data_IF_132880568156
#
_entry.id   IF_132880568156
#
_cell.length_a   1.000
_cell.length_b   1.000
_cell.length_c   1.000
_cell.angle_alpha   90.00
_cell.angle_beta   90.00
_cell.angle_gamma   90.00
#
_symmetry.space_group_name_H-M   'P 1'
#
loop_
_entity.id
_entity.type
_entity.pdbx_description
1 polymer ?
#
# COMPACT_ATOMS: atom_id res chain seq x y z
N UNK A 1 -4.40 -34.72 2.02
CA UNK A 1 -3.72 -33.76 1.80
C UNK A 1 -3.47 -33.33 0.32
N UNK A 2 -4.44 -32.50 0.02
CA UNK A 2 -3.84 -32.27 -1.43
C UNK A 2 -2.70 -31.26 -1.65
N UNK A 3 -2.21 -31.57 -2.19
CA UNK A 3 -0.54 -31.48 -2.31
C UNK A 3 -0.81 -29.73 -3.54
N UNK A 4 -1.38 -29.96 -4.45
CA UNK A 4 -1.33 -29.21 -4.91
C UNK A 4 -2.08 -27.65 -4.56
N UNK A 5 -3.02 -28.23 -3.61
CA UNK A 5 -3.46 -26.04 -3.04
C UNK A 5 -2.24 -26.05 -1.71
N UNK A 6 -0.83 -26.40 -1.80
CA UNK A 6 0.36 -26.35 -0.89
C UNK A 6 0.84 -25.34 -1.53
N UNK A 7 1.34 -24.41 -0.58
CA UNK A 7 1.98 -23.27 -1.25
C UNK A 7 2.56 -22.39 -0.83
N UNK A 8 4.26 -21.88 -0.96
CA UNK A 8 5.00 -20.94 0.06
C UNK A 8 5.82 -20.53 -1.31
N UNK A 9 6.63 -19.46 -0.84
CA UNK A 9 7.60 -18.50 -1.26
C UNK A 9 8.28 -18.20 -0.33
N UNK A 10 9.79 -17.81 -0.51
CA UNK A 10 10.79 -17.22 0.23
C UNK A 10 10.64 -15.92 0.41
N UNK A 11 9.57 -15.17 0.06
CA UNK A 11 9.58 -13.86 0.01
C UNK A 11 8.25 -13.50 0.03
N UNK A 12 8.21 -11.86 -0.04
CA UNK A 12 6.85 -11.07 -0.09
C UNK A 12 6.03 -11.68 1.28
N UNK A 13 4.38 -11.80 0.66
CA UNK A 13 3.78 -12.02 1.79
C UNK A 13 3.44 -13.43 2.19
N UNK A 14 4.88 -13.98 1.84
CA UNK A 14 4.94 -15.60 2.45
C UNK A 14 5.79 -16.00 3.35
N UNK A 15 6.97 -14.69 2.82
CA UNK A 15 8.55 -14.61 4.30
C UNK A 15 8.55 -13.53 4.08
N UNK A 16 8.95 -12.29 5.34
CA UNK A 16 9.19 -11.42 5.00
C UNK A 16 9.65 -10.63 6.80
N UNK A 17 10.54 -10.23 6.92
CA UNK A 17 10.80 -9.72 8.24
C UNK A 17 9.82 -8.54 8.60
N UNK A 18 9.53 -8.21 9.71
CA UNK A 18 8.82 -7.24 11.02
C UNK A 18 9.45 -6.65 11.49
N UNK A 19 10.85 -7.07 12.06
CA UNK A 19 11.95 -6.20 12.95
C UNK A 19 13.45 -6.88 12.31
N UNK A 20 14.49 -6.57 13.55
CA UNK A 20 15.27 -7.09 12.82
C UNK A 20 15.79 -8.59 12.72
N UNK A 21 14.98 -8.96 14.02
CA UNK A 21 15.17 -10.29 14.25
C UNK A 21 14.53 -11.10 14.42
N UNK A 22 12.94 -10.78 13.99
CA UNK A 22 11.71 -11.63 13.66
C UNK A 22 11.47 -11.14 12.26
N UNK A 23 11.55 -12.96 11.54
CA UNK A 23 11.16 -13.18 10.09
C UNK A 23 9.56 -13.80 10.65
N UNK A 24 8.42 -13.35 9.56
CA UNK A 24 7.84 -14.41 9.59
C UNK A 24 7.42 -14.89 8.28
N UNK A 25 7.01 -16.45 8.63
CA UNK A 25 7.01 -17.31 7.43
C UNK A 25 5.70 -18.34 7.44
N UNK A 26 4.76 -17.72 6.16
CA UNK A 26 3.52 -18.08 6.13
C UNK A 26 3.67 -19.58 5.18
N UNK A 27 2.08 -20.11 5.47
CA UNK A 27 2.45 -21.33 4.18
C UNK A 27 0.52 -21.49 3.75
N UNK A 28 0.24 -21.46 2.91
CA UNK A 28 -0.85 -21.85 2.60
C UNK A 28 -1.43 -23.52 2.18
N UNK A 29 -2.68 -24.12 2.74
CA UNK A 29 -2.90 -25.32 2.02
C UNK A 29 -4.79 -25.27 1.54
N UNK A 30 -4.90 -26.37 1.21
CA UNK A 30 -6.49 -26.42 1.03
C UNK A 30 -7.29 -26.36 2.83
N UNK A 31 -8.32 -25.55 2.84
CA UNK A 31 -8.64 -25.77 4.28
C UNK A 31 -9.26 -26.80 4.79
N UNK A 32 -9.23 -26.76 5.59
CA UNK A 32 -9.21 -28.01 6.74
C UNK A 32 -8.91 -28.83 6.50
N UNK A 33 -7.36 -29.41 5.43
CA UNK A 33 -6.78 -30.29 4.40
C UNK A 33 -5.59 -30.71 5.84
N UNK A 34 -5.30 -29.86 6.32
CA UNK A 34 -3.75 -30.34 7.34
C UNK A 34 -4.21 -30.27 8.55
N UNK A 35 -3.96 -30.94 9.79
CA UNK A 35 -3.93 -31.15 11.30
C UNK A 35 -2.95 -30.10 11.77
N UNK A 36 -1.64 -30.29 11.39
CA UNK A 36 -0.40 -30.10 12.19
C UNK A 36 0.66 -29.86 10.76
N UNK A 37 1.30 -28.71 11.23
CA UNK A 37 2.15 -28.02 10.30
C UNK A 37 3.45 -27.10 11.05
N UNK A 38 4.13 -27.39 10.89
CA UNK A 38 5.64 -27.46 11.78
C UNK A 38 7.12 -26.91 10.80
N UNK A 39 7.42 -25.56 11.27
CA UNK A 39 8.62 -25.59 10.48
C UNK A 39 9.35 -25.99 11.14
N UNK A 40 10.57 -26.64 10.37
CA UNK A 40 11.83 -27.33 10.38
C UNK A 40 12.87 -25.77 10.09
N UNK A 41 13.58 -25.17 10.84
CA UNK A 41 14.49 -24.05 10.41
C UNK A 41 16.03 -24.26 11.07
N UNK A 42 16.82 -23.79 10.08
CA UNK A 42 18.26 -23.94 10.22
C UNK A 42 19.02 -22.30 9.83
N UNK A 43 20.14 -22.65 10.77
CA UNK A 43 21.07 -21.07 10.18
C UNK A 43 21.77 -22.13 8.60
N UNK A 44 21.87 -20.78 7.91
CA UNK A 44 22.10 -21.87 6.39
C UNK A 44 23.68 -22.36 6.59
N UNK A 45 24.67 -21.33 7.23
CA UNK A 45 25.96 -22.31 7.58
C UNK A 45 26.55 -22.28 8.51
N UNK A 46 25.74 -22.39 9.55
CA UNK A 46 25.88 -23.06 10.88
C UNK A 46 25.07 -24.04 11.20
N UNK A 47 24.72 -25.24 10.99
CA UNK A 47 24.38 -26.59 11.20
C UNK A 47 23.74 -26.73 12.69
N UNK A 48 24.66 -26.21 13.78
CA UNK A 48 24.27 -26.04 15.24
C UNK A 48 23.10 -25.36 15.93
N UNK A 49 23.04 -24.61 14.85
CA UNK A 49 21.65 -23.46 14.87
C UNK A 49 20.75 -23.75 14.69
N UNK A 50 19.86 -24.45 14.73
CA UNK A 50 18.41 -25.11 14.22
C UNK A 50 17.47 -25.09 15.24
N UNK A 51 15.97 -25.80 14.98
CA UNK A 51 15.27 -25.97 15.57
C UNK A 51 13.42 -26.38 14.53
N UNK A 52 12.92 -26.40 15.63
CA UNK A 52 11.60 -26.58 14.98
C UNK A 52 10.03 -26.14 15.45
N UNK A 53 9.41 -25.39 15.39
CA UNK A 53 8.44 -24.58 15.60
C UNK A 53 6.88 -25.06 15.40
N UNK A 54 6.09 -24.98 15.96
CA UNK A 54 4.46 -25.47 15.44
C UNK A 54 3.88 -24.25 14.97
N UNK A 55 3.57 -24.11 13.84
CA UNK A 55 2.95 -23.35 13.04
C UNK A 55 1.30 -23.14 13.45
N UNK A 56 0.93 -21.77 13.68
CA UNK A 56 -0.78 -21.47 14.05
C UNK A 56 -1.37 -21.13 13.02
N UNK A 57 -2.75 -21.77 12.70
CA UNK A 57 -3.58 -21.10 11.73
C UNK A 57 -4.37 -19.59 11.70
N UNK A 58 -3.92 -18.32 11.15
CA UNK A 58 -3.77 -17.52 11.58
C UNK A 58 -5.27 -17.15 10.83
N UNK A 59 -5.52 -17.40 9.63
CA UNK A 59 -6.61 -16.95 8.53
C UNK A 59 -7.08 -18.34 8.26
N UNK A 60 -8.21 -18.41 7.47
CA UNK A 60 -8.73 -18.96 6.74
C UNK A 60 -9.55 -18.18 5.44
N UNK A 61 -9.82 -18.68 4.04
CA UNK A 61 -10.35 -17.36 2.65
C UNK A 61 -11.93 -18.73 3.04
N UNK A 62 -12.12 -18.73 1.26
CA UNK A 62 -12.84 -20.07 0.91
C UNK A 62 -12.83 -20.77 0.65
N UNK A 63 -11.32 -21.36 0.06
CA UNK A 63 -10.75 -22.39 0.00
C UNK A 63 -9.52 -22.44 0.44
N UNK A 64 -8.83 -22.22 1.45
CA UNK A 64 -7.58 -22.11 1.74
C UNK A 64 -7.33 -21.76 3.12
N UNK A 65 -6.35 -22.34 3.74
CA UNK A 65 -6.09 -21.65 5.40
C UNK A 65 -4.43 -21.70 5.58
N UNK A 66 -4.23 -20.70 5.99
CA UNK A 66 -3.03 -19.99 6.45
C UNK A 66 -2.15 -20.08 7.98
N UNK A 67 -1.15 -20.90 7.37
CA UNK A 67 -0.47 -21.29 8.49
C UNK A 67 0.56 -20.30 9.14
N UNK A 68 1.22 -19.19 10.03
CA UNK A 68 2.09 -18.49 9.86
C UNK A 68 3.24 -19.06 11.43
N UNK A 69 4.35 -18.39 11.07
CA UNK A 69 5.06 -18.60 12.37
C UNK A 69 5.96 -17.14 12.11
N UNK A 70 5.72 -16.35 13.41
CA UNK A 70 7.06 -15.36 13.57
C UNK A 70 8.10 -16.05 14.43
N UNK A 71 8.83 -16.26 13.80
CA UNK A 71 10.57 -16.82 14.31
C UNK A 71 11.50 -15.68 14.22
N UNK A 72 11.35 -15.57 15.73
CA UNK A 72 12.44 -14.79 16.15
C UNK A 72 13.59 -15.57 17.23
N UNK A 73 14.74 -16.25 16.20
CA UNK A 73 15.45 -17.35 16.65
C UNK A 73 17.34 -16.95 16.87
N UNK A 74 17.50 -15.17 17.08
CA UNK A 74 18.65 -14.58 16.39
C UNK A 74 19.34 -15.12 15.51
N UNK A 75 18.73 -15.23 14.07
CA UNK A 75 19.45 -15.62 13.29
C UNK A 75 18.76 -14.95 11.75
N UNK A 76 20.20 -14.39 11.15
CA UNK A 76 20.02 -13.64 10.41
C UNK A 76 19.71 -14.00 8.85
N UNK A 77 20.55 -15.52 8.98
CA UNK A 77 19.95 -16.42 7.56
C UNK A 77 19.68 -18.07 7.94
N UNK A 78 18.45 -17.57 7.27
CA UNK A 78 17.57 -18.91 7.86
C UNK A 78 17.24 -20.00 6.58
N UNK A 79 17.50 -21.00 6.56
CA UNK A 79 16.78 -21.70 5.95
C UNK A 79 15.95 -22.61 6.52
N UNK A 80 14.85 -23.22 5.59
CA UNK A 80 13.87 -24.00 6.11
C UNK A 80 13.12 -25.11 5.26
N UNK A 81 12.19 -25.93 6.14
CA UNK A 81 11.00 -26.88 4.92
C UNK A 81 9.79 -26.51 6.18
N UNK A 82 8.86 -27.54 5.67
CA UNK A 82 7.92 -27.43 5.88
C UNK A 82 6.95 -29.08 6.60
N UNK A 83 7.05 -29.26 7.83
CA UNK A 83 6.57 -30.67 8.18
C UNK A 83 5.17 -30.70 7.91
N UNK A 84 4.08 -31.63 7.49
CA UNK A 84 3.04 -31.59 7.51
C UNK A 84 1.88 -32.94 7.76
N UNK A 85 1.01 -32.94 8.14
CA UNK A 85 0.23 -34.06 8.46
C UNK A 85 -0.94 -33.75 8.16
N UNK A 86 -1.92 -34.52 7.98
CA UNK A 86 -3.21 -35.00 7.86
C UNK A 86 -3.56 -36.12 8.99
N UNK A 87 -5.12 -36.79 8.86
CA UNK A 87 -5.68 -37.71 9.12
C UNK A 87 -4.53 -38.89 8.54
N UNK A 88 -4.33 -38.90 7.48
CA UNK A 88 -3.95 -40.13 7.06
C UNK A 88 -2.06 -40.72 6.55
N UNK A 89 -1.17 -38.94 6.15
CA UNK A 89 -0.18 -39.55 5.95
C UNK A 89 0.21 -38.02 6.67
N UNK A 90 1.68 -37.78 6.20
CA UNK A 90 2.74 -37.15 6.72
C UNK A 90 3.38 -36.45 5.18
N UNK A 91 4.00 -35.44 5.12
CA UNK A 91 4.31 -34.80 3.55
C UNK A 91 5.42 -33.79 4.26
N UNK A 92 7.05 -33.63 3.93
CA UNK A 92 8.07 -32.73 3.64
C UNK A 92 7.92 -31.99 2.78
N UNK A 93 7.65 -31.00 2.68
CA UNK A 93 7.49 -29.69 1.68
C UNK A 93 8.78 -28.51 1.95
N UNK A 94 9.32 -28.94 0.38
CA UNK A 94 11.05 -27.94 0.56
C UNK A 94 10.44 -27.33 -0.76
N UNK A 95 11.50 -26.36 -1.05
CA UNK A 95 11.65 -25.96 -2.46
C UNK A 95 12.16 -26.75 -3.41
N UNK A 96 12.63 -27.87 -3.51
CA UNK A 96 12.43 -28.87 -4.53
C UNK A 96 10.99 -29.75 -4.71
N UNK A 97 9.81 -29.45 -3.85
CA UNK A 97 8.58 -30.03 -3.34
C UNK A 97 8.25 -30.97 -2.66
N UNK A 98 8.12 -32.18 -2.76
CA UNK A 98 7.35 -32.89 -1.44
C UNK A 98 7.96 -34.14 -1.70
N UNK A 99 8.14 -34.67 -0.09
CA UNK A 99 8.76 -35.75 0.08
C UNK A 99 7.92 -36.38 1.22
N UNK A 100 8.46 -38.12 1.35
CA UNK A 100 7.61 -38.53 1.93
C UNK A 100 8.69 -39.08 3.42
N UNK A 101 9.83 -38.47 3.05
CA UNK A 101 10.79 -38.36 4.66
C UNK A 101 11.74 -37.38 4.19
N UNK A 102 12.06 -36.61 5.66
CA UNK A 102 12.90 -35.59 5.60
C UNK A 102 14.10 -35.10 4.66
N UNK A 103 14.02 -34.60 3.19
CA UNK A 103 15.09 -34.58 2.61
C UNK A 103 16.30 -34.10 3.64
N UNK A 104 17.44 -33.92 2.84
CA UNK A 104 19.02 -33.59 3.54
C UNK A 104 19.22 -32.35 2.82
N UNK A 105 18.53 -32.16 1.69
CA UNK A 105 18.96 -30.49 0.41
C UNK A 105 17.39 -30.00 0.40
N UNK A 106 17.55 -28.98 -0.27
CA UNK A 106 15.87 -28.69 -0.64
C UNK A 106 15.63 -27.52 -0.14
N UNK A 107 15.77 -26.90 1.00
CA UNK A 107 15.65 -25.92 2.02
C UNK A 107 15.03 -24.78 1.04
N UNK A 108 14.25 -24.15 1.80
CA UNK A 108 13.41 -22.63 1.75
C UNK A 108 14.59 -22.05 2.15
N UNK A 109 14.93 -20.85 1.38
CA UNK A 109 16.14 -19.97 2.05
C UNK A 109 15.47 -18.40 1.71
N UNK A 110 15.90 -18.20 2.99
CA UNK A 110 15.76 -16.48 3.17
C UNK A 110 17.08 -15.94 3.70
N UNK A 111 17.16 -15.13 2.33
CA UNK A 111 19.28 -15.09 2.26
C UNK A 111 19.78 -13.89 3.74
N UNK A 112 19.18 -13.16 4.00
CA UNK A 112 19.53 -12.11 4.95
C UNK A 112 18.43 -10.78 5.77
N UNK A 113 18.31 -10.90 7.10
CA UNK A 113 17.48 -10.15 7.13
C UNK A 113 17.87 -8.46 7.22
N UNK A 114 17.68 -8.01 6.44
CA UNK A 114 18.43 -6.22 6.27
C UNK A 114 17.32 -5.53 6.55
N UNK A 115 17.90 -4.66 7.39
CA UNK A 115 17.35 -3.78 8.27
C UNK A 115 16.78 -2.41 7.63
N UNK A 116 17.19 -2.24 6.06
CA UNK A 116 16.82 -1.32 5.26
C UNK A 116 15.22 -2.09 4.38
N UNK A 117 15.27 -3.22 4.06
CA UNK A 117 14.68 -3.95 3.43
C UNK A 117 13.13 -4.12 4.41
N UNK A 118 12.55 -3.72 5.82
CA UNK A 118 12.23 -4.01 6.62
C UNK A 118 10.86 -2.38 6.51
N UNK A 119 9.82 -3.19 6.05
CA UNK A 119 8.58 -2.02 5.44
C UNK A 119 8.75 -1.03 7.35
N UNK A 120 8.85 -0.10 6.90
CA UNK A 120 8.24 0.91 7.78
C UNK A 120 7.18 0.91 8.09
N UNK A 121 6.14 0.98 9.05
CA UNK A 121 5.05 1.43 9.51
C UNK A 121 4.88 2.92 9.17
N UNK A 122 3.71 3.67 8.91
CA UNK A 122 3.86 5.22 8.87
C UNK A 122 3.06 4.98 9.94
N UNK A 123 3.24 5.34 11.33
CA UNK A 123 2.48 5.01 12.59
C UNK A 123 1.26 6.14 12.42
N UNK A 124 1.23 7.63 11.95
CA UNK A 124 0.35 8.49 12.22
C UNK A 124 -0.78 7.81 11.56
N UNK A 125 -0.48 7.03 10.04
CA UNK A 125 -1.90 6.32 9.51
C UNK A 125 -2.69 5.28 9.43
N UNK A 126 -1.72 4.33 10.87
CA UNK A 126 -2.57 2.89 10.96
C UNK A 126 -3.80 3.04 11.66
N UNK A 127 -4.46 4.39 12.30
CA UNK A 127 -5.51 4.50 12.80
C UNK A 127 -6.17 6.21 12.59
N UNK A 128 -5.72 6.84 11.47
CA UNK A 128 -6.27 8.03 10.67
C UNK A 128 -7.85 7.77 10.27
N UNK A 129 -8.56 8.72 10.49
CA UNK A 129 -9.55 8.97 9.68
C UNK A 129 -9.53 9.80 8.83
N UNK A 130 -9.52 9.70 7.72
CA UNK A 130 -9.18 10.46 5.96
C UNK A 130 -10.49 11.02 5.90
N UNK A 131 -11.01 12.28 5.31
CA UNK A 131 -11.84 13.12 4.83
C UNK A 131 -11.33 13.30 3.30
N UNK A 132 -11.86 12.72 2.29
CA UNK A 132 -11.46 13.09 0.86
C UNK A 132 -12.65 14.22 0.85
N UNK A 133 -11.86 15.19 0.15
CA UNK A 133 -12.49 16.50 -0.33
C UNK A 133 -12.14 16.31 -2.03
N UNK A 134 -13.12 16.72 -2.77
CA UNK A 134 -13.64 17.17 -3.74
C UNK A 134 -13.85 18.53 -3.95
N UNK A 135 -12.52 19.20 -4.44
CA UNK A 135 -12.66 20.76 -4.17
C UNK A 135 -13.95 21.76 -5.25
N UNK A 136 -14.10 21.15 -6.20
CA UNK A 136 -15.24 22.11 -6.44
C UNK A 136 -16.42 21.65 -6.33
N UNK A 137 -16.84 20.74 -5.28
CA UNK A 137 -18.44 20.08 -5.03
C UNK A 137 -18.16 20.78 -3.29
N UNK A 138 -17.20 20.63 -2.60
CA UNK A 138 -17.27 20.79 -1.38
C UNK A 138 -17.99 21.92 -0.62
N UNK A 139 -16.86 23.50 -1.10
CA UNK A 139 -17.49 24.38 -0.63
C UNK A 139 -17.48 25.47 -1.16
N UNK A 140 -18.30 26.55 -1.84
CA UNK A 140 -18.05 27.68 -2.27
C UNK A 140 -17.48 29.32 -1.87
N UNK A 141 -16.71 30.12 -1.97
CA UNK A 141 -16.63 31.28 -1.63
C UNK A 141 -16.44 32.11 -2.86
N UNK A 142 -16.72 33.38 -2.62
CA UNK A 142 -18.17 34.01 -2.41
C UNK A 142 -19.29 32.79 -2.49
N UNK A 143 -20.38 33.03 -2.11
CA UNK A 143 -21.49 32.36 -1.73
C UNK A 143 -22.56 32.60 -3.56
N UNK A 144 -22.23 32.12 -4.48
CA UNK A 144 -22.68 32.41 -5.47
C UNK A 144 -24.21 32.69 -5.65
N UNK A 145 -24.68 33.20 -6.15
CA UNK A 145 -26.23 33.24 -6.32
C UNK A 145 -27.10 33.07 -7.69
N UNK A 146 -25.93 33.28 -8.65
CA UNK A 146 -26.17 32.59 -10.38
C UNK A 146 -26.09 31.48 -10.04
N UNK A 147 -27.20 30.67 -10.88
CA UNK A 147 -26.77 29.33 -11.25
C UNK A 147 -25.91 29.39 -12.75
N UNK A 148 -24.55 29.65 -12.95
CA UNK A 148 -24.11 28.88 -13.88
C UNK A 148 -24.67 27.62 -14.89
N UNK A 149 -25.01 28.38 -16.00
CA UNK A 149 -25.93 26.71 -16.59
C UNK A 149 -25.19 25.85 -16.68
N UNK A 150 -23.87 25.70 -16.47
CA UNK A 150 -23.37 24.93 -16.40
C UNK A 150 -23.16 23.73 -15.68
N UNK A 151 -23.44 22.40 -15.93
CA UNK A 151 -24.10 21.05 -14.78
C UNK A 151 -22.60 21.01 -14.23
N UNK A 152 -21.83 21.29 -15.10
CA UNK A 152 -20.08 20.10 -14.77
C UNK A 152 -19.38 20.71 -13.63
N UNK A 153 -19.20 22.12 -13.49
CA UNK A 153 -18.72 23.08 -12.81
C UNK A 153 -19.75 23.90 -11.46
N UNK A 154 -19.26 23.61 -10.34
CA UNK A 154 -19.97 24.26 -8.81
C UNK A 154 -19.21 25.43 -8.44
N UNK A 155 -17.54 25.64 -8.64
CA UNK A 155 -17.48 26.86 -8.15
C UNK A 155 -17.02 26.64 -6.33
N UNK A 156 -17.01 25.16 -6.03
CA UNK A 156 -15.75 25.35 -4.53
C UNK A 156 -14.53 25.25 -4.67
N UNK A 157 -14.05 26.07 -3.82
CA UNK A 157 -12.59 26.62 -3.94
C UNK A 157 -11.70 26.34 -2.45
N UNK A 158 -10.70 26.62 -2.37
CA UNK A 158 -9.86 26.41 -1.31
C UNK A 158 -10.28 27.10 0.07
N UNK A 159 -10.87 28.59 -0.51
CA UNK A 159 -11.46 29.47 0.35
C UNK A 159 -13.09 28.62 1.66
N UNK A 160 -13.56 28.33 0.09
CA UNK A 160 -14.95 27.36 0.74
C UNK A 160 -14.60 26.72 1.88
N UNK A 161 -13.22 26.02 1.68
CA UNK A 161 -12.78 24.59 2.76
C UNK A 161 -12.23 25.17 3.74
N UNK A 162 -11.70 26.10 4.06
CA UNK A 162 -11.21 26.69 5.00
C UNK A 162 -12.49 27.55 6.14
N UNK A 163 -13.87 28.50 5.10
CA UNK A 163 -14.77 28.45 5.42
C UNK A 163 -16.14 27.49 6.38
N UNK A 164 -15.50 26.19 6.03
CA UNK A 164 -16.19 25.12 6.44
C UNK A 164 -15.00 24.38 7.56
N UNK A 165 -14.09 24.71 7.76
CA UNK A 165 -13.15 24.13 8.53
C UNK A 165 -13.50 23.53 9.77
N UNK A 166 -14.47 24.43 10.52
CA UNK A 166 -14.91 23.84 11.38
C UNK A 166 -15.77 22.54 11.77
N UNK A 167 -16.21 22.24 10.66
CA UNK A 167 -16.97 21.47 10.36
C UNK A 167 -15.78 19.75 10.26
N UNK A 168 -14.85 19.92 9.63
CA UNK A 168 -13.73 19.07 9.71
C UNK A 168 -13.06 18.42 10.74
N UNK A 169 -12.94 20.06 11.90
CA UNK A 169 -12.56 19.49 13.21
C UNK A 169 -13.42 18.96 13.89
N UNK A 170 -14.80 19.13 14.07
CA UNK A 170 -16.06 18.90 14.88
C UNK A 170 -15.96 16.99 14.25
N UNK A 171 -16.11 17.07 12.94
CA UNK A 171 -15.75 15.32 12.59
C UNK A 171 -14.75 14.74 13.45
N UNK A 172 -13.69 15.61 13.40
CA UNK A 172 -12.83 14.47 14.36
C UNK A 172 -12.05 13.65 13.40
N UNK A 173 -11.76 14.54 12.20
CA UNK A 173 -10.97 13.62 10.93
C UNK A 173 -9.67 14.07 11.25
N UNK A 174 -8.62 13.15 11.07
CA UNK A 174 -7.02 12.75 11.25
C UNK A 174 -6.05 13.90 9.79
N UNK A 175 -6.77 13.65 8.62
CA UNK A 175 -6.17 14.29 7.29
C UNK A 175 -7.06 14.44 6.72
N UNK A 176 -7.26 15.12 5.58
CA UNK A 176 -7.77 15.47 4.57
C UNK A 176 -6.79 14.91 3.16
N UNK A 177 -7.62 14.65 2.46
CA UNK A 177 -7.56 14.03 1.00
C UNK A 177 -8.10 15.19 -0.24
N UNK A 178 -7.01 15.64 -1.01
CA UNK A 178 -7.40 16.65 -1.70
C UNK A 178 -7.46 15.99 -2.97
N UNK A 179 -8.56 15.83 -3.74
CA UNK A 179 -8.03 15.81 -5.33
C UNK A 179 -7.41 16.77 -5.91
N UNK A 180 -7.38 16.49 -7.37
CA UNK A 180 -6.05 17.27 -7.98
C UNK A 180 -6.31 18.65 -7.87
N UNK A 181 -5.62 19.40 -7.40
CA UNK A 181 -5.58 21.52 -7.35
C UNK A 181 -4.85 21.89 -8.38
N UNK A 182 -3.83 21.23 -8.49
CA UNK A 182 -2.72 21.83 -10.12
C UNK A 182 -3.73 22.56 -11.34
N UNK A 183 -3.48 23.39 -11.90
CA UNK A 183 -3.50 23.87 -13.27
C UNK A 183 -3.73 22.97 -13.88
N UNK A 184 -5.81 22.95 -15.18
CA UNK A 184 -5.35 21.34 -15.67
C UNK A 184 -7.11 22.53 -17.02
N UNK A 185 -7.13 21.87 -17.50
CA UNK A 185 -8.99 22.29 -18.81
C UNK A 185 -9.92 21.97 -17.85
N UNK A 186 -9.87 20.55 -17.48
CA UNK A 186 -11.14 19.66 -17.23
C UNK A 186 -11.22 19.72 -15.75
N UNK A 187 -12.67 19.91 -15.56
CA UNK A 187 -13.30 20.14 -14.40
C UNK A 187 -12.99 18.77 -12.78
N UNK A 188 -12.39 18.14 -13.21
CA UNK A 188 -11.80 17.13 -12.38
C UNK A 188 -10.36 17.27 -11.98
N UNK A 189 -9.22 18.11 -13.29
CA UNK A 189 -8.10 18.49 -12.98
C UNK A 189 -7.31 17.02 -13.14
N UNK A 190 -7.81 16.01 -13.96
CA UNK A 190 -6.41 14.79 -13.75
C UNK A 190 -5.40 15.38 -15.50
N UNK A 191 -5.81 15.85 -15.69
CA UNK A 191 -5.20 16.77 -17.21
C UNK A 191 -4.04 17.10 -16.68
N UNK A 192 -3.66 17.12 -15.70
CA UNK A 192 -2.35 18.18 -15.40
C UNK A 192 -1.48 18.96 -16.47
N UNK A 193 -1.76 20.52 -16.42
CA UNK A 193 -1.06 20.76 -17.19
C UNK A 193 0.11 22.03 -17.14
N UNK A 194 0.18 22.51 -15.71
CA UNK A 194 1.07 23.12 -14.79
C UNK A 194 1.05 22.50 -13.16
N UNK A 195 2.08 21.49 -12.78
CA UNK A 195 2.19 21.16 -11.65
C UNK A 195 2.54 22.10 -10.32
N UNK A 196 2.94 23.03 -11.14
CA UNK A 196 3.80 24.02 -10.09
C UNK A 196 3.03 25.01 -10.07
N UNK A 197 1.52 25.27 -10.71
CA UNK A 197 0.73 26.18 -9.93
C UNK A 197 -0.82 25.57 -9.84
N UNK A 198 -1.21 26.52 -8.83
CA UNK A 198 -2.95 26.15 -8.28
C UNK A 198 -3.47 26.23 -9.67
N UNK A 199 -4.60 25.51 -9.62
CA UNK A 199 -5.54 26.18 -10.49
C UNK A 199 -6.38 27.35 -10.30
N UNK A 200 -6.42 28.59 -10.76
CA UNK A 200 -7.05 29.39 -10.44
C UNK A 200 -8.11 29.33 -10.06
N UNK A 201 -8.82 28.59 -10.75
CA UNK A 201 -10.67 28.49 -10.03
C UNK A 201 -11.03 27.84 -8.27
N UNK A 202 -9.87 26.95 -8.24
CA UNK A 202 -9.73 26.68 -7.02
C UNK A 202 -9.29 27.87 -5.82
N UNK A 203 -8.09 28.73 -6.28
CA UNK A 203 -7.33 29.61 -5.72
C UNK A 203 -5.96 29.74 -6.09
N UNK A 204 -5.44 30.39 -4.81
CA UNK A 204 -3.59 30.17 -5.17
C UNK A 204 -2.74 29.75 -4.16
N UNK A 205 -1.88 29.98 -4.44
CA UNK A 205 -0.46 29.24 -2.78
C UNK A 205 -0.78 29.71 -2.21
N UNK A 206 -0.87 30.93 -1.71
CA UNK A 206 -1.23 31.83 -0.10
C UNK A 206 -2.42 31.22 0.06
N UNK A 207 -3.53 31.23 -0.37
CA UNK A 207 -4.51 30.24 0.24
C UNK A 207 -4.64 28.77 0.34
N UNK A 208 -3.73 27.76 -0.22
CA UNK A 208 -3.81 26.93 -0.06
C UNK A 208 -2.73 26.28 0.95
N UNK A 209 -2.01 27.71 1.23
CA UNK A 209 -0.72 27.83 2.63
C UNK A 209 -1.84 28.01 3.67
N UNK A 210 -2.77 29.09 3.57
CA UNK A 210 -3.73 28.92 5.17
C UNK A 210 -4.60 27.75 5.13
N UNK A 211 -4.46 26.85 3.96
CA UNK A 211 -5.57 25.78 4.16
C UNK A 211 -4.47 24.58 5.02
N UNK A 212 -3.26 24.28 4.72
CA UNK A 212 -2.53 23.76 5.40
C UNK A 212 -2.02 24.38 6.63
N UNK A 213 -1.78 25.66 7.44
CA UNK A 213 -1.38 26.19 8.34
C UNK A 213 -2.43 25.66 9.31
N UNK A 214 -3.81 26.15 8.69
CA UNK A 214 -4.86 25.72 9.46
C UNK A 214 -5.49 23.94 10.14
N UNK A 215 -4.95 23.20 8.70
CA UNK A 215 -5.07 21.52 9.08
C UNK A 215 -3.97 21.24 9.99
N UNK A 216 -2.96 21.78 9.79
CA UNK A 216 -1.64 21.65 10.86
C UNK A 216 -1.87 21.82 12.17
N UNK A 217 -2.66 23.43 12.31
CA UNK A 217 -3.00 23.65 13.43
C UNK A 217 -3.48 22.81 14.84
N UNK A 218 -4.78 22.49 13.90
CA UNK A 218 -5.61 21.27 14.45
C UNK A 218 -5.40 19.57 14.23
N UNK A 219 -3.97 19.24 14.21
CA UNK A 219 -3.68 17.84 14.42
C UNK A 219 -3.86 17.35 12.70
N UNK A 220 -4.14 18.23 11.42
CA UNK A 220 -5.02 17.43 10.90
C UNK A 220 -3.51 17.49 9.47
N UNK A 221 -3.37 16.45 8.85
CA UNK A 221 -2.70 16.51 7.16
C UNK A 221 -3.56 16.10 6.63
N UNK A 222 -2.64 16.68 5.62
CA UNK A 222 -2.90 17.02 4.06
C UNK A 222 -2.16 16.46 2.84
N UNK A 223 -3.04 15.30 2.66
CA UNK A 223 -2.62 14.49 1.36
C UNK A 223 -2.81 15.45 0.28
N UNK A 224 -2.14 15.01 -1.35
CA UNK A 224 -1.92 15.18 -2.00
C UNK A 224 -2.20 14.39 -3.09
N UNK A 225 -3.44 14.40 -3.90
CA UNK A 225 -3.42 13.80 -5.36
C UNK A 225 -2.29 14.07 -6.17
N UNK A 226 -1.38 13.54 -6.74
CA UNK A 226 -0.51 13.54 -7.40
C UNK A 226 -0.59 12.28 -8.66
N UNK A 227 -1.13 13.27 -9.51
CA UNK A 227 -1.04 12.79 -11.18
C UNK A 227 -0.05 12.63 -11.80
N UNK A 228 0.63 11.40 -11.58
CA UNK A 228 2.07 11.67 -12.61
C UNK A 228 1.70 10.55 -14.10
N UNK A 229 0.81 10.04 -14.16
CA UNK A 229 1.09 8.44 -15.03
C UNK A 229 0.63 8.92 -16.39
N UNK A 230 -0.07 10.40 -16.51
CA UNK A 230 -0.52 10.95 -17.92
C UNK A 230 -0.58 12.46 -18.00
N UNK A 231 0.19 13.52 -18.68
CA UNK A 231 -0.12 14.84 -18.03
C UNK A 231 -1.34 15.28 -18.65
N UNK A 232 -2.43 16.31 -19.15
CA UNK A 232 -2.59 16.80 -19.77
C UNK A 232 -2.28 17.10 -21.34
N UNK A 233 -3.11 17.23 -22.25
CA UNK A 233 -2.53 17.51 -23.80
C UNK A 233 -1.77 18.58 -23.93
N UNK A 234 -2.05 19.58 -22.95
CA UNK A 234 -1.54 21.09 -23.25
C UNK A 234 -0.56 21.21 -22.32
N UNK A 235 0.02 20.07 -21.78
CA UNK A 235 1.46 19.87 -20.70
C UNK A 235 2.46 20.40 -21.83
N UNK A 236 3.28 21.58 -21.19
CA UNK A 236 4.37 22.33 -22.27
C UNK A 236 5.43 20.69 -23.17
N UNK A 237 5.99 19.97 -22.94
CA UNK A 237 6.42 18.72 -22.85
C UNK A 237 5.70 18.13 -24.75
N UNK A 238 4.48 17.83 -24.33
CA UNK A 238 3.62 17.22 -24.96
C UNK A 238 3.28 18.47 -26.67
N UNK A 239 2.85 19.81 -25.67
CA UNK A 239 2.98 20.56 -26.96
C UNK A 239 4.18 21.80 -27.35
N UNK A 240 5.41 21.04 -27.15
CA UNK A 240 6.50 21.20 -28.28
C UNK A 240 6.58 20.02 -29.11
N UNK A 241 6.39 18.69 -28.87
CA UNK A 241 6.53 17.72 -29.16
C UNK A 241 5.49 17.83 -30.59
N UNK A 242 3.98 18.03 -29.93
CA UNK A 242 3.14 18.27 -31.38
C UNK A 242 3.48 19.43 -32.81
N UNK A 243 4.27 20.12 -31.67
CA UNK A 243 4.33 21.50 -32.71
C UNK A 243 5.48 21.14 -33.45
N UNK A 244 6.51 20.20 -33.23
CA UNK A 244 7.81 19.64 -33.37
C UNK A 244 6.99 18.96 -35.51
N UNK A 245 6.28 18.19 -34.88
CA UNK A 245 5.86 16.86 -35.91
C UNK A 245 4.60 17.71 -37.08
N UNK A 246 3.92 18.17 -36.56
CA UNK A 246 3.05 19.37 -37.18
C UNK A 246 4.53 19.80 -38.59
N UNK A 247 5.60 20.40 -37.66
CA UNK A 247 6.41 21.22 -38.40
C UNK A 247 7.01 20.37 -39.96
N UNK A 248 7.30 18.87 -39.30
CA UNK A 248 7.81 18.13 -40.03
C UNK A 248 7.05 17.52 -41.11
N UNK A 249 5.63 18.01 -41.24
CA UNK A 249 4.60 17.33 -42.34
C UNK A 249 4.15 18.20 -43.08
N UNK A 250 4.71 19.36 -43.18
CA UNK A 250 4.48 20.65 -44.35
C UNK A 250 5.74 20.96 -44.98
#
# INVERSE_FOLDING_TARGET
MKLEAIYHKPYSEFAFPIDPDTLVIRLRTAKNDINTCILIYHEKYDSTQRGKVKMDKVASDQMFDYYEVELNAGMKRIKYMFYLEDNYSIKWYSSDGFFDYMPQWGFFSYSYICKDDILQEVQWFRNSVIYQIFPDRFAKLPPDTSNSGNRTVHGGNIKGIIERFDYLVRLGVDAIYLNPIFKSESYHRYDVIDYYEIDPVFGNKRELKELIDLCHKNGIKVIFDGVLIIPGISFLFLEILLKRERNQNM
#
